data_IF_842634879732
#
_entry.id   IF_842634879732
#
_cell.length_a   1.000
_cell.length_b   1.000
_cell.length_c   1.000
_cell.angle_alpha   90.00
_cell.angle_beta   90.00
_cell.angle_gamma   90.00
#
_symmetry.space_group_name_H-M   'P 1'
#
loop_
_entity.id
_entity.type
_entity.pdbx_description
1 polymer ?
#
# COMPACT_ATOMS: atom_id res chain seq x y z
N UNK A 1 -21.04 5.33 23.70
CA UNK A 1 -21.94 6.33 22.97
C UNK A 1 -21.59 7.20 22.24
N UNK A 2 -20.72 7.47 21.31
CA UNK A 2 -19.96 8.48 20.70
C UNK A 2 -18.94 8.29 19.48
N UNK A 3 -20.05 7.66 18.50
CA UNK A 3 -18.86 7.08 17.43
C UNK A 3 -18.26 8.33 16.96
N UNK A 4 -16.96 8.66 16.36
CA UNK A 4 -16.54 9.04 15.56
C UNK A 4 -16.70 9.66 14.47
N UNK A 5 -17.97 10.62 14.62
CA UNK A 5 -18.34 11.29 13.37
C UNK A 5 -17.88 11.78 12.62
N UNK A 6 -16.51 11.61 12.77
CA UNK A 6 -15.31 12.24 11.89
C UNK A 6 -14.45 11.03 10.48
N UNK A 7 -15.57 9.99 11.37
CA UNK A 7 -14.76 8.67 10.24
C UNK A 7 -15.77 8.57 9.18
N UNK A 8 -16.64 8.49 9.88
CA UNK A 8 -17.85 8.75 8.76
C UNK A 8 -18.37 9.76 7.70
N UNK A 9 -17.86 10.49 8.03
CA UNK A 9 -17.50 11.82 7.11
C UNK A 9 -17.15 11.93 6.07
N UNK A 10 -15.91 11.07 5.97
CA UNK A 10 -14.94 11.05 4.72
C UNK A 10 -15.65 9.51 4.03
N UNK A 11 -16.23 8.82 4.56
CA UNK A 11 -16.65 7.61 3.85
C UNK A 11 -17.90 8.20 3.01
N UNK A 12 -18.87 9.09 3.71
CA UNK A 12 -19.79 9.32 2.47
C UNK A 12 -19.53 10.48 1.32
N UNK A 13 -18.74 11.28 1.46
CA UNK A 13 -17.48 11.69 0.59
C UNK A 13 -17.24 11.15 -1.28
N UNK A 14 -16.71 10.04 -0.98
CA UNK A 14 -16.87 9.13 -2.06
C UNK A 14 -17.90 8.26 -2.88
N UNK A 15 -18.70 8.29 -2.56
CA UNK A 15 -20.34 7.74 -2.93
C UNK A 15 -21.19 8.79 -3.93
N UNK A 16 -20.72 10.04 -3.78
CA UNK A 16 -20.96 10.69 -5.09
C UNK A 16 -21.17 10.76 -6.35
N UNK A 17 -19.90 10.58 -6.65
CA UNK A 17 -18.83 10.86 -7.80
C UNK A 17 -19.00 9.94 -8.65
N UNK A 18 -19.59 8.72 -8.74
CA UNK A 18 -19.51 7.04 -9.57
C UNK A 18 -20.62 6.85 -10.13
N UNK A 19 -21.56 8.15 -10.61
CA UNK A 19 -22.40 7.72 -11.61
C UNK A 19 -23.09 9.14 -12.71
N UNK A 20 -22.32 8.51 -13.60
CA UNK A 20 -21.96 9.19 -14.69
C UNK A 20 -21.85 8.43 -16.31
N UNK A 21 -22.17 7.82 -17.11
CA UNK A 21 -21.66 7.42 -17.98
C UNK A 21 -20.98 7.19 -18.80
N UNK A 22 -20.52 5.70 -19.52
CA UNK A 22 -21.31 5.16 -21.01
C UNK A 22 -20.99 3.78 -21.19
N UNK A 23 -22.08 3.36 -21.96
CA UNK A 23 -22.18 1.88 -22.51
C UNK A 23 -22.19 2.03 -23.98
N UNK A 24 -21.68 0.93 -24.54
CA UNK A 24 -21.40 1.04 -26.22
C UNK A 24 -19.98 0.18 -26.30
N UNK A 25 -20.03 -0.53 -26.99
CA UNK A 25 -20.74 -1.70 -27.93
C UNK A 25 -19.95 -2.81 -28.07
N UNK A 26 -20.59 -4.15 -28.08
CA UNK A 26 -20.45 -5.40 -28.62
C UNK A 26 -19.34 -5.33 -30.12
N UNK A 27 -18.19 -6.11 -30.13
CA UNK A 27 -17.91 -6.39 -31.52
C UNK A 27 -17.06 -8.01 -31.88
N UNK A 28 -17.85 -8.70 -32.17
CA UNK A 28 -17.02 -10.35 -32.06
C UNK A 28 -16.32 -10.38 -33.68
N UNK A 29 -15.03 -11.14 -33.39
CA UNK A 29 -14.25 -12.03 -34.61
C UNK A 29 -13.61 -12.76 -33.93
N UNK A 30 -13.83 -13.83 -34.58
CA UNK A 30 -12.90 -15.13 -34.36
C UNK A 30 -11.80 -15.28 -35.28
N UNK A 31 -10.70 -16.10 -34.94
CA UNK A 31 -9.89 -16.88 -36.09
C UNK A 31 -8.54 -17.44 -34.73
N UNK A 32 -8.85 -18.54 -35.03
CA UNK A 32 -7.62 -19.44 -34.24
C UNK A 32 -6.15 -19.25 -35.17
N UNK A 33 -5.28 -19.32 -34.41
CA UNK A 33 -4.46 -20.40 -34.74
C UNK A 33 -3.57 -20.72 -33.84
N UNK A 34 -2.98 -22.01 -33.17
CA UNK A 34 -2.06 -22.12 -32.30
C UNK A 34 -0.92 -22.34 -32.98
N UNK A 35 0.29 -22.21 -31.74
CA UNK A 35 1.61 -22.64 -31.96
C UNK A 35 2.09 -22.57 -30.20
N UNK A 36 2.54 -23.88 -29.60
CA UNK A 36 2.71 -24.13 -28.38
C UNK A 36 4.21 -23.36 -28.33
N UNK A 37 4.35 -22.91 -27.63
CA UNK A 37 5.92 -22.00 -26.93
C UNK A 37 5.49 -22.48 -25.76
N UNK A 38 6.51 -23.43 -25.50
CA UNK A 38 7.42 -24.07 -24.38
C UNK A 38 6.82 -22.71 -23.42
N UNK A 39 6.39 -23.19 -21.88
CA UNK A 39 6.30 -22.91 -20.56
C UNK A 39 7.79 -22.89 -19.80
N UNK A 40 8.42 -21.75 -20.28
CA UNK A 40 9.48 -21.81 -19.08
C UNK A 40 9.02 -21.26 -18.00
N UNK A 41 9.29 -21.68 -17.08
CA UNK A 41 8.73 -20.82 -15.81
C UNK A 41 9.78 -19.49 -15.37
N UNK A 42 9.27 -18.02 -15.95
CA UNK A 42 10.05 -17.39 -14.90
C UNK A 42 11.27 -16.26 -15.60
N UNK A 43 10.66 -15.46 -16.86
CA UNK A 43 11.74 -14.45 -16.86
C UNK A 43 10.25 -13.69 -16.81
N UNK A 44 10.67 -13.10 -14.86
CA UNK A 44 10.06 -11.82 -14.78
C UNK A 44 10.48 -10.67 -15.53
N UNK A 45 9.53 -10.33 -15.96
CA UNK A 45 9.79 -9.14 -16.83
C UNK A 45 10.42 -7.69 -16.11
N UNK A 46 11.74 -7.78 -16.79
CA UNK A 46 12.52 -6.76 -15.90
C UNK A 46 11.98 -5.05 -15.58
N UNK A 47 11.62 -4.47 -14.33
CA UNK A 47 11.27 -3.41 -14.71
C UNK A 47 11.77 -2.43 -15.04
N UNK A 48 10.94 -1.59 -16.30
CA UNK A 48 11.63 -0.64 -17.33
C UNK A 48 12.28 0.61 -16.40
N UNK A 49 11.49 0.87 -15.61
CA UNK A 49 11.74 2.10 -14.78
C UNK A 49 11.63 1.93 -13.38
N UNK A 50 11.28 2.93 -11.78
CA UNK A 50 11.22 3.07 -11.09
C UNK A 50 9.93 3.53 -10.96
N UNK A 51 8.98 4.82 -11.96
CA UNK A 51 7.86 4.82 -12.15
C UNK A 51 7.22 4.12 -12.88
N UNK A 52 7.34 3.10 -13.94
CA UNK A 52 6.67 1.76 -14.19
C UNK A 52 6.28 0.85 -13.16
N UNK A 53 7.77 0.67 -12.48
CA UNK A 53 7.09 -0.38 -11.32
C UNK A 53 6.33 0.34 -10.53
N UNK A 54 6.61 1.46 -10.05
CA UNK A 54 5.35 1.98 -8.79
C UNK A 54 4.25 2.06 -9.55
N UNK A 55 3.70 2.63 -10.60
CA UNK A 55 1.91 2.44 -11.37
C UNK A 55 1.61 1.19 -11.22
N UNK A 56 2.65 0.17 -11.57
CA UNK A 56 1.79 -1.06 -11.77
C UNK A 56 1.85 -1.39 -10.07
N UNK A 57 2.55 -1.07 -9.22
CA UNK A 57 2.61 -1.69 -7.67
C UNK A 57 1.19 -1.18 -6.84
N UNK A 58 1.03 0.24 -7.46
CA UNK A 58 -0.69 0.60 -6.99
C UNK A 58 -1.45 0.20 -7.91
N UNK A 59 -1.24 0.05 -9.08
CA UNK A 59 -2.58 -0.48 -9.98
C UNK A 59 -3.25 -2.02 -9.65
N UNK A 60 -2.53 -2.92 -8.96
CA UNK A 60 -2.12 -4.04 -8.73
C UNK A 60 -1.99 -5.21 -7.72
N UNK A 61 -2.87 -5.31 -7.22
CA UNK A 61 -2.79 -6.07 -5.59
C UNK A 61 -2.02 -7.49 -5.68
N UNK A 62 -2.44 -8.16 -6.88
CA UNK A 62 -1.28 -9.37 -6.96
C UNK A 62 0.08 -9.05 -7.43
N UNK A 63 0.13 -7.85 -8.46
CA UNK A 63 1.21 -7.60 -8.64
C UNK A 63 2.25 -7.20 -7.83
N UNK A 64 1.48 -6.70 -6.44
CA UNK A 64 2.15 -5.95 -5.71
C UNK A 64 2.44 -6.18 -4.43
N UNK A 65 2.00 -7.85 -4.18
CA UNK A 65 2.44 -8.34 -3.47
C UNK A 65 3.64 -9.58 -4.00
N UNK A 66 3.66 -9.92 -5.00
CA UNK A 66 4.99 -10.35 -5.87
C UNK A 66 6.16 -9.95 -5.80
N UNK A 67 6.28 -7.93 -5.37
CA UNK A 67 7.06 -7.28 -5.20
C UNK A 67 7.54 -6.67 -3.53
N UNK A 68 6.42 -7.28 -2.56
CA UNK A 68 6.78 -7.15 -1.15
C UNK A 68 7.70 -8.32 -0.70
N UNK A 69 9.01 -8.12 -0.37
CA UNK A 69 9.71 -9.24 0.45
C UNK A 69 9.17 -9.54 1.95
N UNK A 70 8.68 -10.79 2.02
CA UNK A 70 8.22 -11.11 3.05
C UNK A 70 9.13 -11.89 4.07
N UNK A 71 9.23 -11.90 5.84
CA UNK A 71 8.27 -11.33 5.95
C UNK A 71 9.53 -9.35 6.02
N UNK A 72 8.97 -8.59 5.84
CA UNK A 72 9.82 -7.09 6.09
C UNK A 72 11.02 -7.12 6.99
N UNK A 73 11.73 -6.15 6.69
CA UNK A 73 13.32 -6.02 7.52
C UNK A 73 12.55 -5.96 9.09
N UNK A 74 11.87 -4.61 8.80
CA UNK A 74 11.48 -4.33 10.25
C UNK A 74 10.29 -5.14 11.00
N UNK A 75 10.03 -5.43 12.06
CA UNK A 75 8.69 -6.04 12.83
C UNK A 75 7.84 -5.10 13.38
N UNK A 76 6.98 -5.29 13.61
CA UNK A 76 5.69 -4.69 14.05
C UNK A 76 5.99 -4.74 15.56
N UNK A 77 6.06 -3.52 16.36
CA UNK A 77 7.12 -3.44 17.55
C UNK A 77 5.56 -2.89 18.39
N UNK A 78 5.07 -2.80 19.24
CA UNK A 78 3.95 -2.68 20.00
C UNK A 78 4.42 -2.73 21.63
N UNK A 79 3.40 -2.16 22.33
CA UNK A 79 3.66 -1.59 24.08
C UNK A 79 2.93 -2.55 24.51
N UNK A 80 2.95 -3.24 25.55
CA UNK A 80 2.43 -4.13 26.50
C UNK A 80 1.35 -2.87 27.12
N UNK A 81 0.27 -3.67 27.61
CA UNK A 81 -0.90 -2.85 28.07
C UNK A 81 -0.55 -1.76 29.34
N UNK A 82 0.63 -2.94 30.47
CA UNK A 82 0.93 -1.91 31.54
C UNK A 82 2.52 -0.76 31.74
N UNK A 83 2.77 -0.83 30.02
CA UNK A 83 3.69 0.03 29.86
C UNK A 83 4.86 0.11 29.45
N UNK A 84 5.25 -1.85 30.39
CA UNK A 84 6.36 -1.86 30.96
C UNK A 84 7.99 -2.43 29.99
N UNK A 85 7.04 -3.18 29.07
CA UNK A 85 7.25 -3.88 27.76
C UNK A 85 7.27 -4.25 26.37
N UNK A 86 7.57 -4.28 25.25
CA UNK A 86 7.49 -4.47 24.21
C UNK A 86 7.27 -5.51 23.73
N UNK A 87 6.90 -6.06 22.80
CA UNK A 87 6.45 -7.46 21.79
C UNK A 87 6.49 -7.13 20.74
N UNK A 88 7.00 -7.30 19.68
CA UNK A 88 7.88 -7.80 18.49
C UNK A 88 6.68 -9.37 17.86
N UNK A 89 6.31 -8.50 16.59
CA UNK A 89 5.36 -9.62 15.93
C UNK A 89 6.19 -9.42 14.02
N UNK A 90 6.15 -10.45 13.94
CA UNK A 90 6.69 -10.69 11.84
C UNK A 90 5.70 -9.78 11.59
N UNK A 91 6.07 -9.00 10.16
CA UNK A 91 5.41 -8.33 9.37
C UNK A 91 5.28 -8.78 8.02
N UNK A 92 4.58 -9.84 8.30
CA UNK A 92 3.97 -10.98 7.11
C UNK A 92 3.19 -10.02 6.29
N UNK A 93 2.89 -11.55 4.82
CA UNK A 93 1.75 -10.80 4.21
C UNK A 93 0.24 -10.51 4.32
N UNK A 94 0.17 -11.44 5.24
CA UNK A 94 -1.50 -11.22 6.42
C UNK A 94 -1.39 -9.69 6.88
N UNK A 95 -0.17 -8.87 6.93
CA UNK A 95 -0.42 -8.07 7.61
C UNK A 95 -0.10 -6.57 6.94
N UNK A 96 0.01 -7.12 5.56
CA UNK A 96 0.37 -5.75 4.71
C UNK A 96 -0.35 -5.09 3.96
N UNK A 97 -1.03 -3.35 4.12
CA UNK A 97 -2.01 -2.65 3.56
C UNK A 97 -1.69 -2.50 2.27
N UNK A 98 -2.22 -3.12 1.68
CA UNK A 98 -2.25 -2.38 -0.11
C UNK A 98 -2.21 -0.91 -0.29
N UNK A 99 -1.15 -0.64 -1.36
CA UNK A 99 -1.16 0.81 -1.13
C UNK A 99 -1.55 1.13 -2.61
N UNK A 100 -2.16 2.42 -2.46
CA UNK A 100 -2.72 2.58 -3.99
C UNK A 100 -1.73 4.09 -4.59
N UNK A 101 -2.35 4.46 -5.59
CA UNK A 101 -1.48 5.49 -6.36
C UNK A 101 -1.46 6.71 -5.40
N UNK A 102 -2.73 7.18 -4.72
CA UNK A 102 -2.87 8.24 -3.87
C UNK A 102 -1.81 8.37 -2.65
N UNK A 103 -1.84 7.18 -1.77
CA UNK A 103 -0.63 7.04 -0.57
C UNK A 103 0.63 6.91 -1.42
N UNK A 104 0.93 6.51 -2.37
CA UNK A 104 2.63 6.73 -2.35
C UNK A 104 2.58 7.87 -3.77
N UNK A 105 1.72 9.05 -3.98
CA UNK A 105 1.93 10.35 -4.36
C UNK A 105 3.13 11.18 -4.32
N UNK A 106 3.66 12.23 -4.37
CA UNK A 106 4.35 13.31 -4.20
C UNK A 106 3.71 14.20 -4.00
N UNK A 107 3.60 15.10 -2.95
CA UNK A 107 2.79 16.30 -2.45
C UNK A 107 2.74 16.73 -1.23
N UNK A 108 2.51 18.21 -0.80
CA UNK A 108 2.41 19.14 0.05
C UNK A 108 1.02 19.65 0.32
N UNK A 109 0.21 19.56 1.28
CA UNK A 109 -0.88 19.80 1.30
C UNK A 109 -1.06 21.21 2.37
N UNK A 110 -1.74 21.94 2.54
CA UNK A 110 -1.82 22.89 3.32
C UNK A 110 -3.11 22.73 3.77
N UNK A 111 -3.44 22.25 5.29
CA UNK A 111 -4.61 22.46 5.45
C UNK A 111 -5.44 23.44 5.93
N UNK A 112 -6.41 23.95 5.94
CA UNK A 112 -7.19 25.31 6.45
C UNK A 112 -6.75 25.28 8.16
N UNK A 113 -6.50 24.64 9.33
CA UNK A 113 -6.58 24.05 10.34
C UNK A 113 -4.81 24.66 10.41
N UNK A 114 -4.23 24.87 9.44
CA UNK A 114 -2.22 25.01 9.66
C UNK A 114 -1.38 23.70 9.39
N UNK A 115 -1.84 22.66 9.37
CA UNK A 115 -1.04 21.45 9.79
C UNK A 115 -0.63 21.03 8.36
N UNK A 116 0.53 20.81 7.48
CA UNK A 116 1.17 20.60 6.55
C UNK A 116 1.49 19.10 6.33
N UNK A 117 0.72 18.45 5.66
CA UNK A 117 0.76 16.97 5.22
C UNK A 117 1.81 17.14 4.07
N UNK A 118 2.81 16.21 4.40
CA UNK A 118 3.91 16.48 2.96
C UNK A 118 4.09 14.50 2.88
N UNK A 119 4.10 14.21 1.95
CA UNK A 119 4.42 12.81 0.87
C UNK A 119 5.55 13.27 0.05
N UNK A 120 6.63 12.42 0.24
CA UNK A 120 8.09 12.40 -0.89
C UNK A 120 9.29 11.35 -0.68
N UNK A 121 9.46 11.46 -1.47
CA UNK A 121 11.34 10.30 -1.78
C UNK A 121 11.93 10.86 -0.77
N UNK A 122 12.20 10.87 0.52
CA UNK A 122 13.40 11.36 1.21
C UNK A 122 15.05 10.95 1.06
N UNK A 123 14.73 9.71 0.07
CA UNK A 123 15.89 8.88 0.18
C UNK A 123 15.71 8.43 -1.72
N UNK A 124 16.64 8.90 -2.98
CA UNK A 124 16.12 8.61 -4.04
C UNK A 124 17.19 8.68 -5.10
N UNK A 125 17.87 6.92 -4.62
CA UNK A 125 19.51 6.88 -4.99
C UNK A 125 18.90 5.57 -6.26
N UNK A 126 19.87 5.75 -7.20
CA UNK A 126 19.38 4.38 -8.45
C UNK A 126 18.91 3.00 -8.59
N UNK A 127 19.60 2.45 -6.86
CA UNK A 127 18.96 1.21 -6.41
C UNK A 127 18.43 1.32 -4.88
N UNK A 128 18.07 2.32 -4.66
CA UNK A 128 17.21 2.51 -3.13
C UNK A 128 16.56 3.82 -3.35
N UNK A 129 15.07 3.97 -2.74
CA UNK A 129 14.33 4.86 -2.46
C UNK A 129 13.75 4.66 -1.34
N UNK A 130 13.64 5.81 -0.67
CA UNK A 130 12.55 6.02 0.46
C UNK A 130 11.42 6.73 0.40
N UNK A 131 10.41 6.34 0.44
CA UNK A 131 9.02 7.23 0.75
C UNK A 131 9.12 7.54 1.84
N UNK A 132 8.77 8.64 2.38
CA UNK A 132 7.74 9.21 3.39
C UNK A 132 6.69 9.89 3.57
N UNK A 133 5.66 9.66 4.49
CA UNK A 133 4.38 10.44 4.20
C UNK A 133 3.52 10.82 5.78
N UNK A 134 3.28 11.97 5.96
CA UNK A 134 3.03 12.36 7.19
C UNK A 134 2.73 13.86 7.23
N UNK A 135 2.54 14.29 8.84
CA UNK A 135 2.41 15.84 9.14
C UNK A 135 3.71 16.34 9.15
N UNK A 136 4.32 17.46 8.84
CA UNK A 136 5.83 18.00 9.28
C UNK A 136 5.76 18.17 10.69
N UNK A 137 4.84 18.36 11.50
CA UNK A 137 4.91 18.59 13.12
C UNK A 137 4.71 17.35 13.95
N UNK A 138 4.41 15.98 12.99
CA UNK A 138 4.40 14.82 13.79
C UNK A 138 5.45 13.51 13.51
N UNK A 139 5.19 12.38 13.87
CA UNK A 139 5.64 11.45 13.30
C UNK A 139 4.96 10.72 12.06
N UNK A 140 6.12 10.10 10.98
CA UNK A 140 4.97 9.72 10.01
C UNK A 140 4.31 8.66 10.39
N UNK A 141 3.45 9.09 9.23
CA UNK A 141 2.50 7.96 8.93
C UNK A 141 2.56 6.87 7.89
N UNK A 142 3.62 7.06 7.09
CA UNK A 142 4.00 6.50 6.35
C UNK A 142 5.13 6.13 6.43
N UNK A 143 6.41 5.27 5.92
CA UNK A 143 7.27 4.74 5.37
C UNK A 143 7.74 3.14 4.89
N UNK A 144 7.90 3.82 3.13
CA UNK A 144 8.11 2.26 2.26
C UNK A 144 9.74 2.48 1.96
N UNK A 145 10.32 1.57 2.08
CA UNK A 145 12.05 1.19 1.33
C UNK A 145 11.59 0.44 0.00
N UNK A 146 12.01 0.88 -1.30
CA UNK A 146 12.22 -0.03 -2.24
C UNK A 146 13.73 0.12 -2.85
N UNK A 147 14.33 -1.28 -3.27
CA UNK A 147 15.34 -1.84 -3.21
C UNK A 147 15.29 -2.13 -4.74
N UNK A 148 15.89 -1.58 -5.67
CA UNK A 148 16.60 -2.58 -6.61
C UNK A 148 17.23 -4.00 -6.79
N UNK A 149 16.67 -5.19 -6.75
CA UNK A 149 17.45 -6.61 -6.70
C UNK A 149 17.15 -7.16 -7.59
N UNK A 150 18.53 -7.54 -8.62
CA UNK A 150 18.73 -8.76 -9.64
C UNK A 150 17.55 -7.76 -10.66
N UNK A 151 17.48 -6.15 -10.87
CA UNK A 151 17.22 -5.27 -11.57
C UNK A 151 15.67 -5.57 -11.74
N UNK A 152 15.06 -5.81 -10.76
CA UNK A 152 13.51 -5.45 -10.57
C UNK A 152 13.86 -5.17 -9.05
N UNK A 153 12.34 -4.01 -8.86
CA UNK A 153 12.18 -2.77 -7.51
C UNK A 153 11.02 -4.05 -6.57
N UNK A 154 11.77 -3.94 -5.58
CA UNK A 154 11.25 -4.65 -4.35
C UNK A 154 10.44 -3.65 -3.31
N UNK A 155 10.01 -3.56 -2.40
CA UNK A 155 9.41 -3.09 -0.93
C UNK A 155 10.18 -4.16 0.03
N UNK A 156 11.28 -3.92 0.83
CA UNK A 156 12.25 -4.56 1.68
C UNK A 156 11.75 -4.09 3.05
N UNK A 157 11.26 -2.83 2.96
CA UNK A 157 10.71 -2.36 4.45
C UNK A 157 9.65 -1.31 4.66
N UNK A 158 8.67 -1.31 5.83
CA UNK A 158 7.53 -0.59 5.75
C UNK A 158 7.52 -0.25 6.81
N UNK A 159 7.54 0.84 7.17
CA UNK A 159 6.92 1.58 8.45
C UNK A 159 5.15 1.78 8.29
N UNK A 160 4.09 1.52 8.88
CA UNK A 160 2.82 2.37 8.65
C UNK A 160 1.98 2.40 10.17
N UNK A 161 1.36 3.56 10.28
CA UNK A 161 0.19 3.96 11.34
C UNK A 161 -0.78 3.18 11.99
N UNK A 162 -0.75 1.88 11.02
CA UNK A 162 -2.32 0.61 11.31
C UNK A 162 -1.58 0.21 12.34
N UNK A 163 0.04 -0.16 12.51
CA UNK A 163 0.48 -0.65 13.40
C UNK A 163 1.71 0.01 14.64
N UNK A 164 1.44 1.35 14.79
CA UNK A 164 1.53 2.80 15.05
C UNK A 164 2.32 1.47 16.38
N UNK A 165 2.98 2.35 17.54
CA UNK A 165 3.39 2.09 18.65
C UNK A 165 2.60 1.86 19.55
N UNK A 166 1.37 3.03 19.49
CA UNK A 166 0.36 3.06 20.38
C UNK A 166 -0.62 2.48 20.15
N UNK A 167 -0.83 1.36 18.82
CA UNK A 167 -1.80 0.32 19.23
C UNK A 167 -1.79 -0.83 20.42
N UNK A 168 -2.57 -0.76 20.90
CA UNK A 168 -2.82 -1.83 21.96
C UNK A 168 -2.58 -3.49 21.55
N UNK A 169 -1.98 -4.38 21.94
CA UNK A 169 -1.59 -5.50 21.97
C UNK A 169 -2.84 -6.31 21.52
N UNK A 170 -3.89 -5.83 22.63
CA UNK A 170 -5.69 -6.48 22.47
C UNK A 170 -5.68 -6.24 21.17
N UNK A 171 -5.83 -4.55 20.82
CA UNK A 171 -6.66 -4.61 19.37
C UNK A 171 -5.57 -5.39 17.95
N UNK A 172 -4.76 -5.47 18.23
CA UNK A 172 -3.63 -6.17 17.10
C UNK A 172 -4.66 -7.35 15.57
N UNK A 173 -5.21 -8.03 16.76
CA UNK A 173 -6.20 -8.93 15.96
C UNK A 173 -6.76 -8.57 15.26
N UNK A 174 -7.92 -7.28 15.82
CA UNK A 174 -9.49 -6.75 15.07
C UNK A 174 -8.21 -5.98 14.05
N UNK A 175 -7.39 -5.12 14.19
CA UNK A 175 -6.21 -4.14 13.08
C UNK A 175 -5.84 -4.99 12.23
N UNK A 176 -5.58 -6.17 12.45
CA UNK A 176 -5.22 -6.87 11.10
C UNK A 176 -6.39 -7.23 10.50
N UNK A 177 -7.53 -7.29 10.81
CA UNK A 177 -8.81 -7.86 10.49
C UNK A 177 -9.56 -6.90 9.72
N UNK A 178 -9.51 -5.53 9.89
CA UNK A 178 -9.82 -4.36 9.36
C UNK A 178 -8.59 -4.15 8.13
N UNK A 179 -7.48 -4.23 8.17
CA UNK A 179 -6.52 -4.10 7.29
C UNK A 179 -7.13 -5.04 5.72
N UNK A 180 -7.18 -6.72 6.46
CA UNK A 180 -7.88 -7.27 5.54
C UNK A 180 -9.46 -6.82 4.89
N UNK A 181 -9.86 -6.73 4.99
CA UNK A 181 -10.91 -6.26 4.56
C UNK A 181 -10.90 -5.02 3.84
N UNK A 182 -10.36 -3.69 4.03
CA UNK A 182 -9.88 -2.65 3.18
C UNK A 182 -8.37 -3.36 1.70
N UNK A 183 -7.89 -4.32 1.81
CA UNK A 183 -7.10 -5.58 1.22
C UNK A 183 -8.48 -5.94 0.11
N UNK A 184 -9.49 -6.14 0.45
CA UNK A 184 -10.03 -7.01 -0.28
C UNK A 184 -11.06 -6.02 -1.01
N UNK A 185 -11.56 -4.79 -0.52
CA UNK A 185 -11.80 -3.59 -1.05
C UNK A 185 -11.11 -2.72 -2.39
N UNK A 186 -9.81 -3.21 -2.09
CA UNK A 186 -8.85 -2.76 -2.87
C UNK A 186 -8.46 -3.45 -4.14
N UNK A 187 -8.87 -5.20 -4.02
CA UNK A 187 -8.51 -6.39 -4.81
C UNK A 187 -9.59 -6.15 -6.10
N UNK A 188 -10.83 -5.71 -5.48
CA UNK A 188 -11.82 -5.41 -6.29
C UNK A 188 -11.70 -5.10 -7.64
N UNK A 189 -11.25 -3.35 -7.04
CA UNK A 189 -11.34 -2.56 -8.05
C UNK A 189 -9.48 -2.88 -9.09
N UNK A 190 -8.75 -3.46 -8.06
CA UNK A 190 -7.32 -3.52 -8.50
C UNK A 190 -6.90 -4.50 -8.34
N UNK A 191 -7.13 -5.94 -9.11
CA UNK A 191 -6.80 -7.38 -8.94
C UNK A 191 -5.53 -7.51 -9.39
#
# INVERSE_FOLDING_TARGET
>A
MAMNAKRFALCLLMVTMLASVCFISCGNTSAKDSSGKDVTPGTAQKDDSFEAFLTKFTSSAAFQYTRVKFPLKTPITLMSDDGNSEKTFPFTKEKWPLLDEETLKEERIVQDEGGVYVSRFVVNEPTHKEFEAGYEESEVDLRVVFELIDGNWYVTDCYTAWYSFDLPIADLKETISQVQEENKAFEEVHP
#
